data_IF_103747101012
#
_entry.id   IF_103747101012
#
_cell.length_a   1.000
_cell.length_b   1.000
_cell.length_c   1.000
_cell.angle_alpha   90.00
_cell.angle_beta   90.00
_cell.angle_gamma   90.00
#
_symmetry.space_group_name_H-M   'P 1'
#
loop_
_entity.id
_entity.type
_entity.pdbx_description
1 polymer ?
#
# COMPACT_ATOMS: atom_id res chain seq x y z
N UNK A 1 1.09 -19.39 6.81
CA UNK A 1 1.93 -18.49 5.97
C UNK A 1 2.10 -17.20 6.73
N UNK A 2 3.51 -17.03 6.46
CA UNK A 2 3.90 -15.70 7.20
C UNK A 2 3.95 -14.95 6.37
N UNK A 3 2.83 -13.69 6.67
CA UNK A 3 2.88 -12.59 6.46
C UNK A 3 4.11 -11.41 5.92
N UNK A 4 4.63 -11.04 5.04
CA UNK A 4 5.49 -9.99 4.32
C UNK A 4 6.48 -9.06 5.59
N UNK A 5 5.44 -8.35 6.47
CA UNK A 5 6.14 -7.78 8.12
C UNK A 5 6.42 -8.91 9.35
N UNK A 6 6.20 -9.92 9.34
CA UNK A 6 6.67 -11.35 10.30
C UNK A 6 8.00 -11.44 9.55
N UNK A 7 7.98 -11.85 8.53
CA UNK A 7 9.04 -12.56 7.45
C UNK A 7 10.48 -11.36 7.45
N UNK A 8 9.98 -10.02 7.39
CA UNK A 8 10.84 -8.80 7.26
C UNK A 8 11.64 -8.88 9.04
N UNK A 9 10.22 -8.96 10.08
CA UNK A 9 10.93 -9.45 11.42
C UNK A 9 12.31 -10.20 11.55
N UNK A 10 11.68 -11.56 11.03
CA UNK A 10 12.51 -12.56 11.24
C UNK A 10 13.95 -12.77 10.71
N UNK A 11 13.93 -11.98 9.63
CA UNK A 11 15.03 -12.21 8.40
C UNK A 11 16.27 -10.74 8.62
N UNK A 12 15.59 -9.86 8.51
CA UNK A 12 16.12 -8.18 9.00
C UNK A 12 15.02 -7.59 9.47
N UNK A 13 15.85 -7.61 10.93
CA UNK A 13 14.86 -7.10 12.23
C UNK A 13 15.44 -5.82 11.83
N UNK A 14 16.67 -5.34 11.86
CA UNK A 14 16.73 -3.40 11.62
C UNK A 14 16.14 -3.34 10.60
N UNK A 15 15.48 -3.81 9.33
CA UNK A 15 15.06 -3.16 8.70
C UNK A 15 13.74 -3.05 9.13
N UNK A 16 12.89 -4.02 9.76
CA UNK A 16 11.50 -3.91 10.21
C UNK A 16 11.62 -2.73 11.23
N UNK A 17 12.96 -2.27 12.12
CA UNK A 17 12.85 -1.69 13.06
C UNK A 17 12.50 -0.28 12.39
N UNK A 18 13.01 -0.32 11.32
CA UNK A 18 13.48 1.60 10.36
C UNK A 18 12.35 1.49 10.03
N UNK A 19 11.12 0.76 9.42
CA UNK A 19 10.38 0.42 9.25
C UNK A 19 9.30 0.86 10.01
N UNK A 20 9.27 0.43 11.25
CA UNK A 20 8.12 1.21 12.40
C UNK A 20 8.44 2.22 12.66
N UNK A 21 10.23 2.70 12.87
CA UNK A 21 10.35 4.09 13.27
C UNK A 21 10.14 5.04 12.51
N UNK A 22 10.52 5.01 11.46
CA UNK A 22 10.66 5.57 10.39
C UNK A 22 9.48 6.02 9.43
N UNK A 23 9.27 5.01 8.73
CA UNK A 23 8.29 4.55 7.96
C UNK A 23 7.19 5.28 8.46
N UNK A 24 6.34 4.69 9.67
CA UNK A 24 5.18 4.47 10.13
C UNK A 24 5.07 5.51 11.56
N UNK A 25 6.53 5.63 11.99
CA UNK A 25 6.50 6.20 13.50
C UNK A 25 6.67 7.71 12.85
N UNK A 26 7.53 7.91 11.70
CA UNK A 26 7.78 9.52 11.27
C UNK A 26 7.03 9.85 10.41
N UNK A 27 6.77 9.37 8.69
CA UNK A 27 6.99 9.22 7.60
C UNK A 27 4.96 9.74 7.41
N UNK A 28 4.55 8.72 8.02
CA UNK A 28 3.15 8.74 7.67
C UNK A 28 2.79 9.76 8.50
N UNK A 29 2.95 10.34 10.30
CA UNK A 29 2.79 10.86 10.79
C UNK A 29 3.08 12.44 10.40
N UNK A 30 3.63 12.49 9.81
CA UNK A 30 4.11 13.70 9.02
C UNK A 30 2.97 14.68 8.83
N UNK A 31 2.23 15.97 8.87
CA UNK A 31 1.07 16.97 8.83
C UNK A 31 1.13 17.45 7.48
N UNK A 32 1.84 17.33 6.47
CA UNK A 32 1.90 17.70 5.67
C UNK A 32 1.12 16.92 4.22
N UNK A 33 0.29 15.72 4.60
CA UNK A 33 -0.17 14.79 3.70
C UNK A 33 -1.41 13.93 4.70
N UNK A 34 -2.41 14.23 4.84
CA UNK A 34 -3.27 13.32 5.55
C UNK A 34 -2.75 11.56 5.07
N UNK A 35 -3.14 10.81 6.34
CA UNK A 35 -2.76 9.38 5.95
C UNK A 35 -4.15 8.98 5.36
N UNK A 36 -5.10 9.79 4.77
CA UNK A 36 -6.09 8.87 3.48
C UNK A 36 -5.13 9.39 2.38
N UNK A 37 -4.61 10.46 2.37
CA UNK A 37 -3.83 10.83 1.00
C UNK A 37 -2.55 9.77 0.94
N UNK A 38 -1.59 9.40 1.89
CA UNK A 38 -0.56 8.82 2.02
C UNK A 38 -1.21 7.32 1.75
N UNK A 39 -2.33 6.68 1.95
CA UNK A 39 -2.55 5.44 1.89
C UNK A 39 -2.99 5.76 0.25
N UNK A 40 -4.07 6.55 -0.43
CA UNK A 40 -4.17 6.23 -1.84
C UNK A 40 -2.83 6.48 -2.35
N UNK A 41 -1.89 7.32 -2.33
CA UNK A 41 -0.68 7.40 -2.94
C UNK A 41 0.13 6.11 -2.86
N UNK A 42 -0.02 5.14 -1.91
CA UNK A 42 0.49 4.20 -1.47
C UNK A 42 0.19 2.64 -1.97
N UNK A 43 -1.38 2.60 -2.13
CA UNK A 43 -1.77 1.81 -3.12
C UNK A 43 -1.73 2.29 -4.56
N UNK A 44 -1.56 3.73 -5.06
CA UNK A 44 -1.18 3.41 -6.56
C UNK A 44 0.40 3.12 -6.90
N UNK A 45 1.20 3.35 -5.87
CA UNK A 45 2.77 3.07 -6.31
C UNK A 45 2.49 1.54 -6.08
N UNK A 46 2.06 0.69 -4.67
CA UNK A 46 2.50 -0.86 -4.95
C UNK A 46 1.15 -1.71 -6.08
N UNK A 47 0.34 -0.68 -6.86
CA UNK A 47 -0.87 -1.44 -7.75
C UNK A 47 0.60 -1.23 -9.04
N UNK A 48 1.05 -0.23 -9.29
CA UNK A 48 1.67 0.26 -10.34
C UNK A 48 3.31 -0.88 -10.38
N UNK A 49 3.87 -1.29 -9.25
CA UNK A 49 4.99 -1.84 -9.36
C UNK A 49 4.84 -3.28 -9.11
N UNK A 50 3.35 -3.85 -8.94
CA UNK A 50 3.12 -5.31 -8.69
C UNK A 50 2.92 -5.81 -7.39
N UNK A 51 3.36 -4.79 -6.05
CA UNK A 51 3.88 -5.43 -5.03
C UNK A 51 2.54 -6.20 -4.20
N UNK A 52 2.28 -7.37 -4.70
CA UNK A 52 0.80 -8.09 -4.74
C UNK A 52 0.99 -8.44 -3.36
N UNK A 53 1.92 -8.80 -2.48
CA UNK A 53 2.75 -9.12 -1.10
C UNK A 53 2.15 -8.17 -0.15
N UNK A 54 2.28 -6.47 -0.53
CA UNK A 54 1.79 -5.56 0.31
C UNK A 54 0.45 -4.86 0.48
N UNK A 55 0.05 -5.10 -0.90
CA UNK A 55 -1.18 -4.73 -1.46
C UNK A 55 -2.53 -4.73 -0.42
N UNK A 56 -2.80 -6.05 -0.44
CA UNK A 56 -3.75 -6.74 0.83
C UNK A 56 -3.71 -5.80 2.28
N UNK A 57 -2.65 -5.73 2.77
CA UNK A 57 -2.39 -5.25 3.91
C UNK A 57 -2.94 -3.42 3.42
N UNK A 58 -1.86 -2.63 2.88
CA UNK A 58 -2.32 -1.74 2.27
C UNK A 58 -3.65 -0.94 2.12
N UNK A 59 -4.23 -2.02 1.30
CA UNK A 59 -6.39 -1.56 0.53
C UNK A 59 -6.70 -1.59 1.64
N UNK A 60 -6.40 -3.01 2.92
CA UNK A 60 -7.23 -2.73 4.55
C UNK A 60 -6.93 -0.87 5.57
N UNK A 61 -5.49 -0.60 5.70
CA UNK A 61 -5.26 0.70 6.06
C UNK A 61 -5.99 1.50 4.91
N UNK A 62 -5.73 1.93 4.01
CA UNK A 62 -6.75 2.48 2.80
C UNK A 62 -8.03 2.77 4.09
N UNK A 63 -8.95 1.58 3.52
CA UNK A 63 -10.05 1.35 4.30
C UNK A 63 -10.42 2.36 5.46
N UNK A 64 -9.43 1.79 6.67
CA UNK A 64 -9.55 2.36 7.59
C UNK A 64 -9.14 4.16 8.02
N UNK A 65 -8.22 4.32 7.09
CA UNK A 65 -8.11 5.96 6.94
C UNK A 65 -9.25 6.50 6.02
N UNK A 66 -10.34 5.91 5.71
CA UNK A 66 -11.14 6.91 5.48
C UNK A 66 -11.18 6.66 3.46
N UNK A 67 -10.60 6.09 2.61
CA UNK A 67 -10.33 5.52 1.30
C UNK A 67 -11.92 4.81 0.89
N UNK A 68 -12.82 5.02 0.72
CA UNK A 68 -13.69 4.31 -0.15
C UNK A 68 -13.09 3.27 -0.94
N UNK A 69 -14.20 2.07 -0.82
CA UNK A 69 -13.88 0.36 -2.08
C UNK A 69 -14.17 1.50 -3.39
N UNK A 70 -14.80 2.38 -3.53
CA UNK A 70 -15.15 3.19 -5.18
C UNK A 70 -13.73 3.50 -5.71
N UNK A 71 -13.65 4.20 -4.51
CA UNK A 71 -12.33 5.75 -4.53
C UNK A 71 -11.07 4.38 -4.62
N UNK A 72 -10.89 3.78 -3.98
CA UNK A 72 -9.85 2.40 -4.59
C UNK A 72 -10.10 1.73 -5.63
N UNK A 73 -11.21 1.33 -6.05
CA UNK A 73 -11.43 1.26 -7.99
C UNK A 73 -11.24 1.90 -8.94
N UNK A 74 -11.27 3.31 -8.69
CA UNK A 74 -10.80 4.94 -9.60
C UNK A 74 -9.46 4.68 -9.49
N UNK A 75 -8.69 4.51 -8.31
CA UNK A 75 -7.21 4.57 -8.24
C UNK A 75 -6.69 3.31 -9.24
N UNK A 76 -7.23 2.26 -9.05
CA UNK A 76 -6.88 1.31 -10.03
C UNK A 76 -6.98 1.47 -11.26
N UNK A 77 -7.49 1.55 -11.67
CA UNK A 77 -8.17 2.32 -13.29
C UNK A 77 -7.42 3.41 -13.61
N UNK A 78 -6.96 4.20 -12.78
CA UNK A 78 -6.53 5.15 -13.19
C UNK A 78 -5.09 4.77 -13.86
N UNK A 79 -4.34 4.20 -12.77
CA UNK A 79 -3.14 3.33 -12.62
C UNK A 79 -3.20 2.70 -13.91
N UNK A 80 -4.03 1.64 -14.52
CA UNK A 80 -3.89 0.59 -15.70
C UNK A 80 -4.03 1.63 -16.78
N UNK A 81 -3.61 3.28 -17.00
CA UNK A 81 -3.52 3.29 -17.85
C UNK A 81 -1.96 3.92 -17.86
N UNK A 82 -1.37 4.44 -17.18
CA UNK A 82 0.06 4.46 -16.61
C UNK A 82 1.08 3.67 -16.41
N UNK A 83 0.65 2.63 -15.79
CA UNK A 83 1.26 0.65 -15.49
C UNK A 83 0.80 -0.08 -16.28
N UNK A 84 -0.37 -0.33 -17.06
CA UNK A 84 -0.53 -1.59 -18.04
C UNK A 84 -2.14 -2.20 -17.50
N UNK A 85 -2.95 -2.06 -18.57
CA UNK A 85 -4.13 -2.78 -18.02
C UNK A 85 -3.97 -4.15 -17.33
N UNK A 86 -2.96 -4.97 -18.06
CA UNK A 86 -2.80 -6.72 -16.84
C UNK A 86 -2.52 -6.36 -15.63
N UNK A 87 -1.93 -5.19 -15.14
CA UNK A 87 -1.54 -5.27 -14.38
C UNK A 87 -2.31 -4.95 -12.96
N UNK A 88 -3.17 -4.09 -13.91
CA UNK A 88 -3.98 -3.29 -13.08
C UNK A 88 -5.27 -4.49 -12.61
N UNK A 89 -5.30 -5.32 -14.14
CA UNK A 89 -6.27 -6.48 -13.71
C UNK A 89 -6.25 -7.20 -12.58
N UNK A 90 -5.13 -7.60 -12.62
CA UNK A 90 -4.52 -8.42 -11.33
C UNK A 90 -4.48 -7.95 -9.55
N UNK A 91 -4.41 -6.56 -9.95
CA UNK A 91 -4.97 -5.54 -8.54
C UNK A 91 -6.36 -5.53 -8.21
N UNK A 92 -6.95 -5.64 -9.17
CA UNK A 92 -8.40 -5.67 -8.87
C UNK A 92 -8.87 -7.17 -8.82
N UNK A 93 -8.40 -7.99 -8.62
CA UNK A 93 -8.32 -9.19 -8.58
C UNK A 93 -8.22 -9.60 -6.59
N UNK A 94 -7.30 -8.98 -6.15
CA UNK A 94 -6.55 -8.79 -4.70
C UNK A 94 -7.43 -7.61 -3.85
N UNK A 95 -8.13 -6.53 -4.87
CA UNK A 95 -8.65 -5.80 -4.06
C UNK A 95 -10.40 -6.32 -3.59
#
# INVERSE_FOLDING_TARGET
MTNPRSAMQEVAPKMAEIAADVLFGDIWERPGLSKRDRSMITVAVLTALYRSGQLPGHINRALDNGVTKDEIGEIITHVAFYAGVPTAANVAGIA
#
